data_IF_645917578410
#
_entry.id   IF_645917578410
#
_cell.length_a   1.000
_cell.length_b   1.000
_cell.length_c   1.000
_cell.angle_alpha   90.00
_cell.angle_beta   90.00
_cell.angle_gamma   90.00
#
_symmetry.space_group_name_H-M   'P 1'
#
loop_
_entity.id
_entity.type
_entity.pdbx_description
1 polymer ?
#
# COMPACT_ATOMS: atom_id res chain seq x y z
N UNK A 1 1.51 -20.91 4.58
CA UNK A 1 1.71 -20.26 3.42
C UNK A 1 0.71 -19.29 2.97
N UNK A 2 -0.93 -19.70 3.34
CA UNK A 2 -2.55 -18.87 3.30
C UNK A 2 -2.11 -17.55 3.88
N UNK A 3 -1.61 -17.90 5.37
CA UNK A 3 -1.35 -16.27 5.98
C UNK A 3 -0.27 -15.45 4.97
N UNK A 4 0.33 -16.10 4.13
CA UNK A 4 1.19 -14.69 3.58
C UNK A 4 0.69 -14.07 2.43
N UNK A 5 -0.27 -15.35 1.67
CA UNK A 5 -1.15 -14.65 0.79
C UNK A 5 -2.02 -13.98 1.00
N UNK A 6 -2.78 -14.12 2.08
CA UNK A 6 -3.91 -13.19 2.73
C UNK A 6 -2.98 -11.49 3.09
N UNK A 7 -1.84 -11.91 4.12
CA UNK A 7 -1.24 -10.61 3.95
C UNK A 7 -0.69 -9.51 2.64
N UNK A 8 -0.50 -10.11 1.67
CA UNK A 8 -0.05 -9.29 0.43
C UNK A 8 -1.13 -8.69 -0.38
N UNK A 9 -2.69 -9.64 -0.28
CA UNK A 9 -3.31 -9.32 -0.82
C UNK A 9 -4.33 -8.27 0.19
N UNK A 10 -4.22 -7.89 1.10
CA UNK A 10 -4.31 -6.83 1.93
C UNK A 10 -3.90 -5.87 2.10
N UNK A 11 -2.08 -6.03 1.60
CA UNK A 11 -1.39 -4.57 1.38
C UNK A 11 -1.74 -4.26 0.20
N UNK A 12 -2.17 -4.87 -0.99
CA UNK A 12 -2.20 -4.30 -1.97
C UNK A 12 -4.06 -3.62 -2.03
N UNK A 13 -5.04 -4.29 -1.56
CA UNK A 13 -6.04 -4.07 -0.77
C UNK A 13 -6.14 -2.37 -0.83
N UNK A 14 -4.76 -2.49 0.65
CA UNK A 14 -5.43 -0.69 0.81
C UNK A 14 -4.21 0.20 0.30
N UNK A 15 -3.11 -0.53 -0.30
CA UNK A 15 -2.38 0.35 -1.55
C UNK A 15 -3.34 0.82 -2.45
N UNK A 16 -4.56 0.51 -3.03
CA UNK A 16 -5.64 0.54 -4.06
C UNK A 16 -6.53 1.55 -2.91
N UNK A 17 -6.59 1.52 -2.24
CA UNK A 17 -7.38 2.37 -1.04
C UNK A 17 -6.68 3.70 -0.88
N UNK A 18 -5.69 3.80 0.10
CA UNK A 18 -4.95 4.95 -0.25
C UNK A 18 -4.80 5.62 -1.61
N UNK A 19 -4.28 5.13 -2.74
CA UNK A 19 -4.07 5.79 -4.00
C UNK A 19 -5.25 6.46 -4.27
N UNK A 20 -6.21 6.18 -4.02
CA UNK A 20 -7.37 6.57 -4.30
C UNK A 20 -8.06 7.66 -3.63
N UNK A 21 -8.45 7.30 -2.10
CA UNK A 21 -8.42 8.30 -0.66
C UNK A 21 -7.46 9.81 -1.02
N UNK A 22 -6.13 9.28 -1.71
CA UNK A 22 -4.94 10.40 -1.70
C UNK A 22 -5.82 11.48 -2.93
N UNK A 23 -6.28 10.82 -3.95
CA UNK A 23 -6.26 11.91 -5.09
C UNK A 23 -7.64 12.79 -4.61
N UNK A 24 -8.66 11.99 -3.98
CA UNK A 24 -9.88 12.70 -3.58
C UNK A 24 -9.43 13.97 -2.48
N UNK A 25 -8.37 13.84 -1.47
CA UNK A 25 -7.42 14.48 -0.21
C UNK A 25 -6.94 15.40 -0.97
N UNK A 26 -6.40 15.43 -2.69
CA UNK A 26 -5.40 16.22 -3.20
C UNK A 26 -6.61 17.08 -3.70
N UNK A 27 -7.50 16.91 -4.70
CA UNK A 27 -8.31 17.88 -4.82
C UNK A 27 -9.26 18.86 -3.58
N UNK A 28 -9.26 17.95 -2.61
CA UNK A 28 -10.17 19.03 -1.53
C UNK A 28 -8.93 20.56 -0.96
N UNK A 29 -7.75 20.20 -0.69
CA UNK A 29 -6.33 20.94 -0.74
C UNK A 29 -6.04 21.80 -2.16
N UNK A 30 -6.60 21.71 -2.91
CA UNK A 30 -6.35 22.44 -3.83
C UNK A 30 -4.85 22.15 -4.89
N UNK A 31 -4.98 20.94 -5.18
CA UNK A 31 -4.29 19.94 -6.01
C UNK A 31 -2.57 19.67 -5.38
N UNK A 32 -2.74 19.50 -4.28
CA UNK A 32 -1.47 19.09 -3.30
C UNK A 32 -0.46 17.92 -4.31
N UNK A 33 0.51 18.54 -4.44
CA UNK A 33 1.33 17.27 -4.91
C UNK A 33 1.96 16.18 -4.08
N UNK A 34 1.80 16.75 -2.94
CA UNK A 34 2.65 15.53 -2.11
C UNK A 34 1.79 14.26 -2.18
N UNK A 35 0.24 14.76 -1.99
CA UNK A 35 -0.99 13.76 -2.08
C UNK A 35 -1.00 13.31 -3.46
N UNK A 36 -0.77 13.57 -4.59
CA UNK A 36 -0.54 13.37 -6.04
C UNK A 36 0.12 12.27 -6.22
N UNK A 37 1.72 12.92 -5.40
CA UNK A 37 2.74 11.94 -5.52
C UNK A 37 2.59 10.64 -4.88
N UNK A 38 2.02 10.93 -3.68
CA UNK A 38 1.56 9.23 -2.62
C UNK A 38 0.47 8.61 -3.74
N UNK A 39 -0.31 9.08 -3.85
CA UNK A 39 -1.13 8.22 -4.36
C UNK A 39 -0.80 7.79 -5.74
N UNK A 40 0.24 8.19 -6.99
CA UNK A 40 0.61 7.48 -7.81
C UNK A 40 1.66 6.63 -7.06
N UNK A 41 2.35 6.73 -6.12
CA UNK A 41 3.51 5.78 -5.48
C UNK A 41 2.90 4.61 -5.02
N UNK A 42 1.52 4.48 -4.19
CA UNK A 42 0.32 3.75 -4.19
C UNK A 42 -0.01 2.89 -5.24
N UNK A 43 -0.30 3.31 -6.00
CA UNK A 43 -0.85 2.80 -7.35
C UNK A 43 -0.04 2.11 -7.80
N UNK A 44 1.34 2.63 -8.43
CA UNK A 44 2.72 1.70 -8.76
C UNK A 44 2.57 0.79 -7.46
N UNK A 45 2.85 1.07 -6.65
CA UNK A 45 3.51 -0.35 -5.20
C UNK A 45 2.14 -1.42 -5.47
N UNK A 46 1.13 -1.38 -5.66
CA UNK A 46 -0.39 -2.25 -5.55
C UNK A 46 0.11 -3.06 -7.09
N UNK A 47 0.80 -2.57 -7.92
CA UNK A 47 0.28 -3.30 -9.42
C UNK A 47 1.40 -4.29 -9.19
N UNK A 48 2.75 -3.28 -8.85
CA UNK A 48 4.26 -4.35 -9.03
C UNK A 48 4.28 -5.40 -7.85
N UNK A 49 3.10 -5.30 -6.75
CA UNK A 49 2.66 -6.45 -5.91
C UNK A 49 2.20 -7.61 -6.45
N UNK A 50 0.78 -6.99 -6.87
CA UNK A 50 -0.04 -7.81 -7.55
C UNK A 50 0.38 -8.82 -8.86
N UNK A 51 1.34 -8.39 -9.73
CA UNK A 51 2.06 -8.73 -10.41
C UNK A 51 2.74 -10.09 -10.06
N UNK A 52 3.80 -9.63 -9.06
CA UNK A 52 4.27 -10.38 -8.17
C UNK A 52 3.37 -11.95 -7.68
N UNK A 53 2.17 -11.39 -7.01
CA UNK A 53 1.06 -12.21 -6.59
C UNK A 53 0.51 -12.77 -7.71
N UNK A 54 0.48 -12.64 -8.69
CA UNK A 54 0.27 -13.66 -9.71
C UNK A 54 1.00 -14.68 -10.14
N UNK A 55 1.92 -14.18 -9.75
CA UNK A 55 3.15 -15.08 -10.50
C UNK A 55 3.65 -16.60 -9.85
N UNK A 56 3.08 -16.33 -8.18
CA UNK A 56 3.29 -17.01 -7.34
C UNK A 56 1.96 -18.02 -6.35
N UNK A 57 0.85 -17.38 -7.11
CA UNK A 57 -0.52 -17.28 -6.76
C UNK A 57 -1.41 -17.09 -7.67
N UNK A 58 -2.87 -17.87 -7.14
CA UNK A 58 -3.67 -17.71 -8.72
C UNK A 58 -4.27 -16.27 -8.62
N UNK A 59 -5.41 -16.26 -9.49
CA UNK A 59 -5.82 -14.68 -9.34
C UNK A 59 -6.49 -14.60 -8.53
N UNK A 60 -6.65 -13.21 -7.80
CA UNK A 60 -7.18 -13.27 -6.55
C UNK A 60 -8.66 -12.48 -6.92
N UNK A 61 -9.54 -12.67 -6.33
CA UNK A 61 -10.97 -12.10 -6.19
C UNK A 61 -10.47 -10.53 -4.99
N UNK A 62 -10.41 -9.37 -6.03
CA UNK A 62 -10.05 -7.99 -4.85
C UNK A 62 -11.45 -7.15 -4.72
N UNK A 63 -12.06 -7.32 -3.84
CA UNK A 63 -13.07 -6.41 -3.56
C UNK A 63 -12.69 -5.48 -2.11
N UNK A 64 -13.02 -4.27 -2.57
CA UNK A 64 -12.51 -3.21 -1.57
C UNK A 64 -14.27 -2.16 -0.88
N UNK A 65 -14.63 -1.84 -0.31
CA UNK A 65 -15.17 -0.76 -0.12
C UNK A 65 -14.76 0.58 0.25
N UNK A 66 -15.16 1.47 -0.56
CA UNK A 66 -14.20 3.10 -0.33
C UNK A 66 -15.45 3.40 0.73
N UNK A 67 -14.81 3.30 2.37
CA UNK A 67 -15.14 4.38 3.27
C UNK A 67 -14.34 5.91 3.35
N UNK A 68 -14.99 7.13 3.16
CA UNK A 68 -14.49 7.98 2.89
C UNK A 68 -14.03 8.85 4.50
N UNK A 69 -14.51 8.01 5.51
CA UNK A 69 -14.45 8.33 7.13
C UNK A 69 -12.84 7.84 7.69
N UNK A 70 -12.25 6.52 7.26
CA UNK A 70 -10.94 6.24 7.06
C UNK A 70 -9.75 7.30 6.58
N UNK A 71 -9.17 7.17 7.71
CA UNK A 71 -7.88 8.10 8.28
C UNK A 71 -6.53 7.14 7.37
N UNK A 72 -6.28 8.01 6.30
CA UNK A 72 -5.25 7.42 5.33
C UNK A 72 -4.13 7.14 6.10
N UNK A 73 -3.53 7.79 7.11
CA UNK A 73 -2.37 7.43 8.22
C UNK A 73 -2.97 6.33 8.69
N UNK A 74 -4.06 5.93 9.34
CA UNK A 74 -4.16 4.48 9.87
C UNK A 74 -3.97 3.52 9.01
N UNK A 75 -4.54 3.57 7.81
CA UNK A 75 -4.62 2.74 6.51
C UNK A 75 -2.76 2.41 6.27
N UNK A 76 -1.88 3.54 6.17
CA UNK A 76 -0.66 3.08 5.95
C UNK A 76 0.22 2.72 7.07
N UNK A 77 -0.24 3.29 8.46
CA UNK A 77 0.00 2.79 9.26
C UNK A 77 0.47 0.80 9.55
N UNK A 78 -0.98 0.64 9.64
CA UNK A 78 -1.28 -0.70 9.02
C UNK A 78 -0.66 -1.73 7.97
N UNK A 79 -0.86 -1.09 6.66
CA UNK A 79 -0.20 -1.36 6.05
C UNK A 79 1.48 -1.56 6.30
N UNK A 80 2.34 -0.50 6.36
CA UNK A 80 3.47 -0.49 7.15
C UNK A 80 4.18 -1.82 7.92
N UNK A 81 2.95 -1.89 9.06
CA UNK A 81 3.35 -3.31 9.80
C UNK A 81 3.01 -4.30 9.01
N UNK A 82 1.85 -4.71 8.56
CA UNK A 82 2.08 -5.87 7.20
C UNK A 82 3.12 -5.94 6.74
N UNK A 83 3.69 -5.05 5.79
CA UNK A 83 5.01 -5.16 4.74
C UNK A 83 6.27 -5.30 5.92
N UNK A 84 5.77 -4.97 7.02
CA UNK A 84 7.37 -5.15 8.10
C UNK A 84 7.51 -6.76 8.13
N UNK A 85 5.87 -7.44 8.89
CA UNK A 85 5.90 -8.65 9.18
C UNK A 85 6.09 -9.48 7.88
N UNK A 86 5.46 -9.07 6.74
CA UNK A 86 6.16 -10.10 5.23
C UNK A 86 7.30 -10.21 4.77
N UNK A 87 8.36 -8.72 5.54
CA UNK A 87 9.94 -8.79 4.92
C UNK A 87 10.48 -9.88 5.53
N UNK A 88 10.15 -9.75 7.15
CA UNK A 88 10.75 -10.93 8.33
C UNK A 88 10.24 -11.98 7.79
N UNK A 89 9.26 -12.78 7.31
CA UNK A 89 8.66 -13.84 6.98
C UNK A 89 8.77 -14.61 5.44
N UNK A 90 9.25 -13.53 4.60
CA UNK A 90 9.50 -14.29 3.42
C UNK A 90 11.13 -14.52 3.40
N UNK A 91 11.61 -15.90 3.51
CA UNK A 91 12.58 -16.33 2.82
C UNK A 91 12.71 -16.23 1.65
N UNK A 92 13.38 -17.48 0.88
CA UNK A 92 14.16 -17.49 -0.60
C UNK A 92 13.29 -16.96 -1.93
N UNK A 93 11.82 -16.39 -1.40
CA UNK A 93 10.97 -16.13 -2.16
C UNK A 93 11.16 -14.61 -3.36
N UNK A 94 12.49 -14.82 -3.17
CA UNK A 94 13.19 -13.57 -3.77
C UNK A 94 12.25 -12.72 -4.59
N UNK A 95 11.04 -12.58 -5.48
CA UNK A 95 11.05 -11.87 -6.23
C UNK A 95 9.72 -10.80 -5.49
N UNK A 96 9.11 -11.45 -4.66
CA UNK A 96 8.11 -10.54 -3.75
C UNK A 96 8.76 -9.71 -2.91
N UNK A 97 9.79 -10.71 -2.11
CA UNK A 97 10.16 -9.80 -0.83
C UNK A 97 11.18 -8.73 -1.48
N UNK A 98 11.79 -8.43 -2.60
CA UNK A 98 12.24 -7.13 -2.76
C UNK A 98 11.16 -6.24 -2.91
N UNK A 99 10.50 -6.35 -4.02
CA UNK A 99 8.89 -5.41 -4.17
C UNK A 99 8.45 -5.12 -2.51
N UNK A 100 8.15 -5.75 -1.76
CA UNK A 100 8.02 -5.32 -0.03
C UNK A 100 8.38 -4.38 0.46
N UNK A 101 10.09 -4.92 0.18
CA UNK A 101 10.89 -3.32 0.95
C UNK A 101 11.14 -2.21 -0.17
N UNK A 102 11.14 -2.35 -0.71
CA UNK A 102 10.89 -1.12 -1.49
C UNK A 102 9.45 -0.26 -1.18
N UNK A 103 8.08 -1.04 -1.26
CA UNK A 103 6.73 -0.49 -0.84
C UNK A 103 7.14 0.10 0.67
N UNK A 104 7.83 -0.46 1.33
CA UNK A 104 8.12 -0.44 3.20
C UNK A 104 8.71 1.12 3.14
N UNK A 105 10.11 1.21 2.09
CA UNK A 105 10.64 2.35 2.48
C UNK A 105 10.01 3.37 1.63
N UNK A 106 9.33 3.32 0.80
CA UNK A 106 8.72 4.49 0.09
C UNK A 106 7.20 4.75 1.35
N UNK A 107 6.22 3.92 1.83
CA UNK A 107 5.22 3.68 2.86
C UNK A 107 5.75 4.37 4.09
N UNK A 108 6.70 4.45 4.62
CA UNK A 108 7.29 4.74 5.52
C UNK A 108 7.75 6.35 5.44
N UNK A 109 8.74 6.75 4.29
CA UNK A 109 8.95 8.42 4.01
C UNK A 109 7.77 8.98 3.81
N UNK A 110 6.72 8.43 3.36
CA UNK A 110 5.30 9.21 3.34
C UNK A 110 4.59 9.15 4.22
N UNK A 111 4.73 8.78 5.53
CA UNK A 111 4.36 8.07 6.32
C UNK A 111 4.35 9.73 7.66
N UNK A 112 5.98 10.12 7.13
CA UNK A 112 6.24 11.27 7.91
C UNK A 112 6.14 12.45 7.09
N UNK A 113 5.73 12.65 5.86
CA UNK A 113 5.20 13.79 5.25
C UNK A 113 3.57 13.61 5.47
N UNK A 114 2.97 12.72 5.16
CA UNK A 114 1.27 12.64 5.76
C UNK A 114 1.04 13.22 6.84
N UNK A 115 1.57 12.42 7.85
CA UNK A 115 1.39 12.84 9.40
C UNK A 115 1.99 14.77 9.81
N UNK A 116 2.75 15.05 9.15
CA UNK A 116 2.88 16.86 8.90
C UNK A 116 1.63 17.46 8.17
N UNK A 117 1.18 17.16 7.36
CA UNK A 117 0.61 17.50 6.44
C UNK A 117 -1.28 17.75 7.00
N UNK A 118 -1.20 16.57 7.71
CA UNK A 118 -2.74 16.52 7.87
C UNK A 118 -3.03 16.56 9.47
N UNK A 119 -1.89 16.91 9.70
CA UNK A 119 -2.04 17.11 11.46
C UNK A 119 -1.63 18.80 12.13
#
# INVERSE_FOLDING_TARGET
MESLKEHILKIISNKIKMATLAKFLSIEQYNSDILNDFSEIQRKGANNLYEKYIIYYEKPTIKFDMDFDGDILDILKETIELEKAIAKKIGTNFGIRQSVIHNLADDEKFHYHLKKLLK
#
